data_IF_717600579497
#
_entry.id   IF_717600579497
#
_cell.length_a   1.000
_cell.length_b   1.000
_cell.length_c   1.000
_cell.angle_alpha   90.00
_cell.angle_beta   90.00
_cell.angle_gamma   90.00
#
_symmetry.space_group_name_H-M   'P 1'
#
loop_
_entity.id
_entity.type
_entity.pdbx_description
1 polymer ?
#
# COMPACT_ATOMS: atom_id res chain seq x y z
N UNK A 1 -7.67 16.34 -10.48
CA UNK A 1 -8.17 16.32 -10.90
C UNK A 1 -8.26 15.24 -12.07
N UNK A 2 -9.52 14.25 -12.09
CA UNK A 2 -9.97 13.14 -12.17
C UNK A 2 -9.54 12.27 -10.90
N UNK A 3 -10.34 11.62 -10.36
CA UNK A 3 -11.89 10.53 -11.13
C UNK A 3 -13.16 10.80 -10.25
N UNK A 4 -13.90 10.86 -10.55
CA UNK A 4 -14.89 10.99 -10.49
C UNK A 4 -16.11 9.57 -12.05
N UNK A 5 -16.32 8.86 -11.28
CA UNK A 5 -17.29 7.85 -11.87
C UNK A 5 -17.06 6.52 -11.64
N UNK A 6 -18.17 5.91 -10.79
CA UNK A 6 -18.76 4.78 -11.46
C UNK A 6 -19.73 4.31 -10.03
N UNK A 7 -21.03 4.98 -10.06
CA UNK A 7 -22.40 3.87 -9.98
C UNK A 7 -22.14 2.97 -8.71
N UNK A 8 -23.32 3.07 -7.37
CA UNK A 8 -24.11 2.06 -6.87
C UNK A 8 -25.12 2.79 -5.69
N UNK A 9 -26.45 2.75 -6.02
CA UNK A 9 -27.30 2.85 -5.87
C UNK A 9 -27.39 2.29 -4.17
N UNK A 10 -27.21 3.09 -3.21
CA UNK A 10 -27.64 3.33 -2.02
C UNK A 10 -27.51 4.22 -0.77
N UNK A 11 -27.93 4.77 -0.61
CA UNK A 11 -27.82 6.07 0.45
C UNK A 11 -26.91 6.30 1.37
N UNK A 12 -25.74 6.17 1.20
CA UNK A 12 -24.59 6.65 2.31
C UNK A 12 -24.26 7.88 1.23
N UNK A 13 -23.75 8.81 2.09
CA UNK A 13 -23.26 9.88 1.18
C UNK A 13 -21.95 9.39 1.61
N UNK A 14 -21.38 8.75 0.14
CA UNK A 14 -20.17 8.22 0.14
C UNK A 14 -19.29 9.34 0.62
N UNK A 15 -18.28 10.22 1.05
CA UNK A 15 -17.45 10.62 1.52
C UNK A 15 -16.46 9.58 0.69
N UNK A 16 -16.06 10.64 -0.25
CA UNK A 16 -14.49 10.25 -1.32
C UNK A 16 -13.57 9.95 -0.09
N UNK A 17 -13.20 8.50 0.38
CA UNK A 17 -11.56 8.36 1.24
C UNK A 17 -10.41 9.28 1.13
N UNK A 18 -10.03 9.85 1.67
CA UNK A 18 -8.96 10.28 1.53
C UNK A 18 -8.00 9.62 1.23
N UNK A 19 -6.70 9.93 0.70
CA UNK A 19 -5.34 8.49 -0.17
C UNK A 19 -4.45 8.36 1.38
N UNK A 20 -5.23 9.01 2.99
CA UNK A 20 -4.22 8.78 3.89
C UNK A 20 -5.36 7.97 4.83
N UNK A 21 -7.01 8.19 4.61
CA UNK A 21 -7.68 7.15 5.17
C UNK A 21 -7.44 5.50 4.28
N UNK A 22 -7.36 5.63 3.20
CA UNK A 22 -6.86 4.64 2.23
C UNK A 22 -6.09 3.87 2.51
N UNK A 23 -5.04 4.34 2.82
CA UNK A 23 -3.61 3.39 3.17
C UNK A 23 -3.52 3.37 4.87
N UNK A 24 -4.18 4.08 5.60
CA UNK A 24 -4.45 3.49 6.99
C UNK A 24 -5.47 1.81 7.00
N UNK A 25 -6.42 2.36 5.96
CA UNK A 25 -7.05 0.97 6.33
C UNK A 25 -6.34 -0.18 5.31
N UNK A 26 -5.58 -0.18 4.25
CA UNK A 26 -4.46 -1.16 3.75
C UNK A 26 -3.83 -1.57 4.29
N UNK A 27 -3.04 -0.42 5.57
CA UNK A 27 -2.17 -0.77 6.63
C UNK A 27 -2.77 -2.08 7.60
N UNK A 28 -4.29 -1.55 7.95
CA UNK A 28 -5.15 -2.70 9.05
C UNK A 28 -5.09 -3.94 8.32
N UNK A 29 -5.91 -3.90 7.17
CA UNK A 29 -6.04 -5.39 6.46
C UNK A 29 -4.99 -5.92 6.13
N UNK A 30 -3.58 -5.59 5.87
CA UNK A 30 -2.70 -6.02 5.38
C UNK A 30 -1.99 -6.84 6.73
N UNK A 31 -2.26 -6.14 8.23
CA UNK A 31 -1.64 -6.79 9.23
C UNK A 31 -2.34 -8.14 9.49
N UNK A 32 -3.80 -7.94 9.16
CA UNK A 32 -4.80 -9.36 9.76
C UNK A 32 -4.24 -9.97 8.47
N UNK A 33 -3.87 -9.82 7.11
CA UNK A 33 -3.64 -11.74 6.16
C UNK A 33 -2.21 -11.56 5.72
N UNK A 34 -1.45 -10.20 6.34
CA UNK A 34 0.10 -10.82 5.79
C UNK A 34 0.90 -12.33 6.41
N UNK A 35 1.14 -12.79 5.97
CA UNK A 35 2.45 -14.03 6.51
C UNK A 35 3.04 -13.36 7.84
N UNK A 36 3.57 -13.90 8.51
CA UNK A 36 4.56 -13.04 9.76
C UNK A 36 5.53 -12.88 9.07
N UNK A 37 6.28 -11.52 9.22
CA UNK A 37 7.95 -10.91 8.53
C UNK A 37 8.51 -12.03 9.64
N UNK A 38 9.69 -12.22 8.38
CA UNK A 38 10.66 -13.43 8.61
C UNK A 38 12.00 -12.60 9.46
N UNK A 39 12.43 -13.05 10.23
CA UNK A 39 13.59 -12.60 11.38
C UNK A 39 14.77 -12.67 10.62
N UNK A 40 15.13 -11.55 10.23
CA UNK A 40 16.13 -11.42 9.06
C UNK A 40 17.82 -12.41 9.61
N UNK A 41 18.42 -12.27 8.57
CA UNK A 41 19.60 -13.18 8.67
C UNK A 41 20.59 -12.39 9.93
N UNK A 42 21.88 -12.73 11.15
CA UNK A 42 22.27 -11.86 11.44
C UNK A 42 23.20 -11.23 10.39
N UNK A 43 23.50 -9.60 10.70
CA UNK A 43 23.80 -8.38 9.51
C UNK A 43 23.07 -8.39 8.46
N UNK A 44 21.76 -9.04 8.19
CA UNK A 44 21.16 -8.71 7.34
C UNK A 44 19.52 -8.40 7.55
N UNK A 45 18.92 -7.53 8.90
CA UNK A 45 17.94 -7.44 9.00
C UNK A 45 16.86 -7.48 8.07
N UNK A 46 15.69 -8.11 7.59
CA UNK A 46 14.47 -7.12 7.15
C UNK A 46 14.10 -6.15 7.42
N UNK A 47 14.47 -4.94 6.26
CA UNK A 47 13.99 -3.43 6.42
C UNK A 47 12.39 -3.26 6.46
N UNK A 48 11.20 -3.92 5.65
CA UNK A 48 10.16 -3.70 6.18
C UNK A 48 9.40 -5.08 6.09
N UNK A 49 7.95 -4.66 6.88
CA UNK A 49 7.32 -6.09 7.05
C UNK A 49 6.29 -6.47 5.93
N UNK A 50 6.20 -7.96 5.52
CA UNK A 50 5.00 -8.44 4.84
C UNK A 50 4.17 -7.23 4.43
N UNK A 51 3.41 -6.90 6.19
CA UNK A 51 1.76 -6.46 5.91
C UNK A 51 2.64 -4.75 5.49
N UNK A 52 3.76 -3.94 5.29
CA UNK A 52 4.22 -3.01 4.95
C UNK A 52 3.94 -3.31 2.96
N UNK A 53 4.70 -4.26 2.88
CA UNK A 53 5.01 -4.29 1.15
C UNK A 53 3.49 -4.82 0.93
N UNK A 54 2.32 -5.50 1.59
CA UNK A 54 0.85 -5.44 0.82
C UNK A 54 -0.06 -4.51 1.25
N UNK A 55 0.47 -3.54 1.70
CA UNK A 55 -0.41 -2.33 2.14
C UNK A 55 -0.66 -1.30 1.24
N UNK A 56 1.24 -1.12 0.80
CA UNK A 56 1.56 -0.61 -0.78
C UNK A 56 0.92 -0.80 -2.01
N UNK A 57 0.88 -2.35 -1.97
CA UNK A 57 0.84 -2.86 -3.41
C UNK A 57 -1.24 -2.71 -3.35
N UNK A 58 -1.68 -2.87 -2.26
CA UNK A 58 -3.44 -2.63 -2.00
C UNK A 58 -3.31 -1.49 -2.98
N UNK A 59 -2.74 -0.13 -1.70
CA UNK A 59 -3.30 1.07 -2.05
C UNK A 59 -2.86 1.27 -3.34
N UNK A 60 -1.92 0.86 -4.14
CA UNK A 60 -1.29 1.09 -5.49
C UNK A 60 -2.38 0.57 -6.30
N UNK A 61 -2.74 -0.74 -6.17
CA UNK A 61 -4.35 -1.25 -7.01
C UNK A 61 -5.05 -0.57 -6.81
N UNK A 62 -5.77 -0.09 -5.98
CA UNK A 62 -6.75 0.85 -5.56
C UNK A 62 -6.99 2.21 -5.68
N UNK A 63 -5.66 2.91 -6.64
CA UNK A 63 -5.40 4.42 -7.50
C UNK A 63 -4.69 3.60 -8.41
N UNK A 64 -4.71 2.64 -9.03
CA UNK A 64 -4.40 2.10 -10.21
C UNK A 64 -2.91 2.99 -10.62
N UNK A 65 -2.40 2.82 -9.55
CA UNK A 65 -0.66 3.63 -9.74
C UNK A 65 -0.09 2.78 -10.43
N UNK A 66 1.26 3.48 -11.08
CA UNK A 66 2.10 2.88 -11.43
C UNK A 66 3.55 2.36 -10.36
N UNK A 67 4.47 1.70 -10.09
CA UNK A 67 4.78 1.94 -9.04
C UNK A 67 5.58 2.84 -8.30
N UNK A 68 6.22 3.39 -9.56
CA UNK A 68 6.56 5.32 -9.50
C UNK A 68 5.66 6.32 -8.98
N UNK A 69 4.56 6.27 -9.44
CA UNK A 69 3.59 7.10 -8.63
C UNK A 69 3.30 6.20 -7.84
N UNK A 70 3.16 5.61 -7.34
CA UNK A 70 2.99 5.27 -5.58
C UNK A 70 4.04 5.58 -4.79
N UNK A 71 5.34 5.34 -5.17
CA UNK A 71 6.40 5.99 -4.38
C UNK A 71 6.37 7.53 -3.93
N UNK A 72 5.54 8.00 -5.47
CA UNK A 72 5.77 9.63 -5.03
C UNK A 72 4.73 9.81 -4.28
N UNK A 73 3.47 9.15 -4.08
CA UNK A 73 2.16 9.19 -3.38
C UNK A 73 2.54 9.07 -1.81
N UNK A 74 3.45 8.35 -1.89
CA UNK A 74 4.22 7.79 -0.23
C UNK A 74 4.84 8.96 0.41
N UNK A 75 5.70 9.34 -0.59
CA UNK A 75 6.65 10.83 0.39
C UNK A 75 5.50 11.74 0.84
N UNK A 76 4.11 11.94 0.36
CA UNK A 76 3.55 13.23 0.96
C UNK A 76 2.20 12.65 2.01
N UNK A 77 2.42 11.20 1.79
CA UNK A 77 1.79 10.35 3.24
C UNK A 77 2.17 9.91 4.41
N UNK A 78 3.68 9.46 4.23
CA UNK A 78 3.97 9.18 4.90
C UNK A 78 5.69 9.66 5.52
N UNK A 79 5.96 9.78 6.97
CA UNK A 79 6.72 10.72 7.20
C UNK A 79 7.92 9.50 7.97
N UNK A 80 7.89 8.14 7.67
CA UNK A 80 8.54 7.07 7.59
C UNK A 80 9.27 6.40 6.30
N UNK A 81 10.33 5.62 6.45
CA UNK A 81 11.23 5.09 5.52
C UNK A 81 10.17 3.69 5.21
N UNK A 82 9.92 4.12 3.52
CA UNK A 82 9.13 2.75 2.85
C UNK A 82 9.94 2.41 1.70
N UNK A 83 9.33 1.08 1.34
CA UNK A 83 10.57 0.28 0.15
C UNK A 83 10.24 1.18 -1.17
N UNK A 84 11.14 1.17 -1.59
CA UNK A 84 11.38 1.74 -3.29
C UNK A 84 10.39 1.13 -4.10
N UNK A 85 9.93 1.64 -5.08
CA UNK A 85 9.52 1.11 -6.36
C UNK A 85 9.75 -0.21 -6.70
N UNK A 86 11.11 -0.17 -6.86
CA UNK A 86 11.92 -1.30 -7.44
C UNK A 86 11.35 -2.88 -6.71
N UNK A 87 11.72 -2.19 -4.90
CA UNK A 87 11.48 -3.33 -3.64
C UNK A 87 10.00 -3.80 -4.06
N UNK A 88 9.48 -2.95 -4.19
CA UNK A 88 7.94 -3.10 -4.24
C UNK A 88 7.25 -4.01 -5.70
N UNK A 89 8.02 -3.74 -6.79
CA UNK A 89 7.74 -4.67 -7.84
C UNK A 89 8.60 -5.61 -7.61
N UNK A 90 9.77 -5.93 -7.17
CA UNK A 90 10.69 -7.32 -6.67
C UNK A 90 9.70 -7.75 -5.69
N UNK A 91 8.91 -7.49 -4.75
CA UNK A 91 8.29 -7.76 -3.89
C UNK A 91 6.93 -8.56 -4.76
N UNK A 92 6.14 -8.14 -5.52
CA UNK A 92 4.85 -8.45 -6.08
C UNK A 92 5.90 -9.51 -7.15
N UNK A 93 6.77 -9.56 -7.96
CA UNK A 93 7.02 -10.74 -8.69
C UNK A 93 7.43 -11.88 -7.73
N UNK A 94 8.14 -11.95 -6.63
CA UNK A 94 8.31 -12.86 -5.51
C UNK A 94 7.37 -13.72 -4.61
N UNK A 95 6.18 -12.50 -4.88
CA UNK A 95 5.19 -13.32 -3.52
C UNK A 95 3.56 -12.99 -4.24
N UNK A 96 3.27 -12.77 -5.42
CA UNK A 96 1.96 -13.00 -6.04
C UNK A 96 2.11 -13.34 -6.94
#
# INVERSE_FOLDING_TARGET
>A
MYISLLMGKRGFVRREASPKEVLEHCLRLAREVAPPTPKGKRGRPWRYSHALYLALLLFRAFFHLTYRETEASLQDLMEGPFPSHQSLARYALKHL
#
